data_IF_570295790882
#
_entry.id   IF_570295790882
#
_cell.length_a   1.000
_cell.length_b   1.000
_cell.length_c   1.000
_cell.angle_alpha   90.00
_cell.angle_beta   90.00
_cell.angle_gamma   90.00
#
_symmetry.space_group_name_H-M   'P 1'
#
loop_
_entity.id
_entity.type
_entity.pdbx_description
1 polymer ?
#
# COMPACT_ATOMS: atom_id res chain seq x y z
N UNK A 1 7.25 25.32 13.76
CA UNK A 1 8.68 24.32 13.77
C UNK A 1 9.24 24.47 12.48
N UNK A 2 8.82 24.12 11.57
CA UNK A 2 9.63 24.21 9.86
C UNK A 2 9.65 25.26 9.72
N UNK A 3 9.11 26.45 9.82
CA UNK A 3 9.38 27.63 10.12
C UNK A 3 10.24 28.30 11.20
N UNK A 4 11.52 27.86 11.00
CA UNK A 4 12.76 27.92 11.89
C UNK A 4 13.03 29.91 12.08
N UNK A 5 12.23 30.50 11.91
CA UNK A 5 12.40 32.17 11.89
C UNK A 5 13.00 32.16 10.40
N UNK A 6 12.46 31.37 9.53
CA UNK A 6 12.99 31.85 7.99
C UNK A 6 14.39 31.00 7.82
N UNK A 7 14.68 30.05 8.53
CA UNK A 7 15.95 29.01 8.16
C UNK A 7 16.15 28.01 7.23
N UNK A 8 14.69 27.34 7.47
CA UNK A 8 13.92 26.16 6.71
C UNK A 8 15.10 25.22 6.76
N UNK A 9 15.41 25.16 8.19
CA UNK A 9 16.19 23.53 8.49
C UNK A 9 15.92 22.36 9.56
N UNK A 10 16.80 21.47 8.92
CA UNK A 10 15.99 20.42 10.29
C UNK A 10 16.67 20.27 11.84
N UNK A 11 17.19 21.18 11.65
CA UNK A 11 18.25 21.43 12.90
C UNK A 11 17.71 21.41 14.54
N UNK A 12 16.20 22.00 14.41
CA UNK A 12 15.52 22.14 15.59
C UNK A 12 14.22 21.03 15.65
N UNK A 13 14.61 19.80 14.78
CA UNK A 13 13.62 18.97 14.89
C UNK A 13 13.71 17.24 15.63
N UNK A 14 12.61 17.24 16.69
CA UNK A 14 13.21 15.91 17.04
C UNK A 14 13.90 14.41 15.86
N UNK A 15 13.65 13.20 17.01
CA UNK A 15 13.86 12.36 15.89
C UNK A 15 12.94 11.80 14.88
N UNK A 16 11.79 11.84 15.95
CA UNK A 16 10.03 11.22 15.49
C UNK A 16 9.81 11.95 14.65
N UNK A 17 10.22 13.50 14.21
CA UNK A 17 9.48 14.62 13.41
C UNK A 17 10.71 14.24 12.01
N UNK A 18 12.01 14.02 12.26
CA UNK A 18 12.71 13.68 11.00
C UNK A 18 12.40 12.77 10.49
N UNK A 19 11.89 11.53 11.56
CA UNK A 19 11.33 9.91 10.34
C UNK A 19 10.37 10.39 10.14
N UNK A 20 9.22 11.03 10.30
CA UNK A 20 7.93 11.44 9.58
C UNK A 20 8.04 12.34 8.39
N UNK A 21 8.92 13.22 8.40
CA UNK A 21 9.34 13.85 7.23
C UNK A 21 9.68 12.89 6.21
N UNK A 22 10.72 12.33 6.47
CA UNK A 22 11.21 11.20 5.58
C UNK A 22 10.51 10.37 5.06
N UNK A 23 9.43 9.86 5.97
CA UNK A 23 8.55 9.23 5.07
C UNK A 23 6.96 9.80 4.65
N UNK A 24 6.68 10.97 4.76
CA UNK A 24 5.75 12.05 3.64
C UNK A 24 6.66 12.17 2.67
N UNK A 25 8.12 12.56 2.31
CA UNK A 25 8.38 12.36 1.27
C UNK A 25 8.71 11.86 0.48
N UNK A 26 8.82 10.47 0.80
CA UNK A 26 8.98 9.37 -0.03
C UNK A 26 7.59 8.97 -0.48
N UNK A 27 6.83 8.68 0.53
CA UNK A 27 5.17 9.27 0.31
C UNK A 27 4.56 9.62 -1.21
N UNK A 28 5.08 10.76 -0.81
CA UNK A 28 4.85 11.72 -1.72
C UNK A 28 5.47 11.86 -3.06
N UNK A 29 7.03 11.44 -3.16
CA UNK A 29 7.76 11.27 -4.29
C UNK A 29 6.86 10.09 -5.27
N UNK A 30 6.86 8.47 -4.25
CA UNK A 30 5.81 7.60 -4.79
C UNK A 30 4.55 8.11 -5.58
N UNK A 31 3.71 9.21 -4.81
CA UNK A 31 2.44 9.24 -6.11
C UNK A 31 2.88 10.17 -6.80
N UNK A 32 3.82 10.97 -7.28
CA UNK A 32 4.46 11.69 -8.49
C UNK A 32 4.95 11.10 -9.42
N UNK A 33 5.87 9.31 -9.05
CA UNK A 33 6.86 8.89 -10.05
C UNK A 33 5.69 7.90 -10.54
N UNK A 34 4.96 7.26 -9.63
CA UNK A 34 4.20 5.95 -10.17
C UNK A 34 2.88 6.51 -11.07
N UNK A 35 2.91 5.76 -12.02
CA UNK A 35 1.85 6.03 -12.71
C UNK A 35 0.46 5.70 -12.48
N UNK A 36 0.44 4.33 -11.88
CA UNK A 36 -0.61 3.90 -11.52
C UNK A 36 -1.32 4.87 -10.19
N UNK A 37 -0.30 5.52 -9.16
CA UNK A 37 -0.55 6.16 -7.77
C UNK A 37 -0.93 7.71 -8.96
N UNK A 38 -0.70 8.28 -9.43
CA UNK A 38 -0.90 9.54 -9.97
C UNK A 38 -1.78 9.16 -10.73
N UNK A 39 -1.99 8.34 -11.81
CA UNK A 39 -3.16 8.74 -13.11
C UNK A 39 -4.18 7.45 -13.23
N UNK A 40 -3.82 6.42 -12.45
CA UNK A 40 -4.36 5.09 -12.49
C UNK A 40 -5.56 5.08 -12.16
N UNK A 41 -6.36 3.66 -12.71
CA UNK A 41 -8.05 3.59 -12.21
C UNK A 41 -8.04 3.03 -10.94
N UNK A 42 -9.31 3.71 -10.20
CA UNK A 42 -9.30 2.93 -8.86
C UNK A 42 -10.23 1.96 -8.75
N UNK A 43 -9.64 0.67 -8.16
CA UNK A 43 -10.42 -0.13 -8.13
C UNK A 43 -10.90 -0.66 -6.67
N UNK A 44 -12.05 -0.21 -5.91
CA UNK A 44 -12.04 -1.04 -4.33
C UNK A 44 -12.27 -2.40 -3.89
N UNK A 45 -11.40 -2.85 -3.03
CA UNK A 45 -11.33 -4.40 -2.24
C UNK A 45 -12.61 -4.36 -1.46
N UNK A 46 -12.20 -3.66 -0.42
CA UNK A 46 -13.47 -3.55 0.54
C UNK A 46 -14.80 -4.54 -0.13
N UNK A 47 -15.42 -4.61 -1.00
CA UNK A 47 -16.56 -5.53 -1.07
C UNK A 47 -16.33 -7.07 -1.25
N UNK A 48 -14.82 -7.25 -1.72
CA UNK A 48 -14.16 -8.50 -1.31
C UNK A 48 -13.66 -9.22 0.18
N UNK A 49 -13.56 -7.84 0.66
CA UNK A 49 -13.06 -8.25 2.42
C UNK A 49 -13.99 -7.80 3.57
N UNK A 50 -15.71 -7.34 3.17
CA UNK A 50 -16.39 -7.16 4.54
C UNK A 50 -16.23 -8.49 5.23
N UNK A 51 -16.81 -9.67 4.47
CA UNK A 51 -16.90 -11.16 5.13
C UNK A 51 -15.64 -12.21 5.48
N UNK A 52 -14.33 -11.07 5.36
CA UNK A 52 -13.45 -11.66 5.45
C UNK A 52 -12.89 -11.95 6.99
N UNK A 53 -13.00 -12.55 7.41
CA UNK A 53 -12.81 -12.53 9.03
C UNK A 53 -11.52 -12.57 9.73
N UNK A 54 -10.14 -12.48 8.41
CA UNK A 54 -8.78 -11.99 8.72
C UNK A 54 -8.41 -10.52 8.42
N UNK A 55 -9.97 -9.93 7.59
CA UNK A 55 -9.76 -8.16 7.48
C UNK A 55 -10.86 -7.55 7.79
N UNK A 56 -10.88 -6.72 9.62
CA UNK A 56 -11.26 -6.10 9.79
C UNK A 56 -11.88 -4.71 8.97
N UNK A 57 -12.52 -4.56 8.38
CA UNK A 57 -13.16 -3.59 7.27
C UNK A 57 -13.24 -2.35 7.93
N UNK A 58 -14.17 -2.32 9.42
CA UNK A 58 -14.05 -1.07 10.28
C UNK A 58 -13.03 -0.54 10.61
N UNK A 59 -11.77 -1.11 10.38
CA UNK A 59 -10.54 -0.25 10.81
C UNK A 59 -9.36 -0.61 9.59
N UNK A 60 -9.21 -1.37 8.84
CA UNK A 60 -8.10 -2.00 7.50
C UNK A 60 -9.35 -1.31 6.73
N UNK A 61 -8.30 -0.77 5.20
CA UNK A 61 -8.75 0.02 3.98
C UNK A 61 -7.99 -0.74 2.91
N UNK A 62 -8.54 -1.46 2.15
CA UNK A 62 -7.93 -2.04 1.03
C UNK A 62 -8.29 -1.64 -0.30
N UNK A 63 -7.33 -0.97 -1.29
CA UNK A 63 -7.63 -0.70 -3.06
C UNK A 63 -6.81 -1.21 -3.38
N UNK A 64 -6.86 -1.16 -4.89
CA UNK A 64 -5.67 -1.20 -6.08
C UNK A 64 -5.64 -0.06 -6.74
N UNK A 65 -4.48 0.42 -7.40
CA UNK A 65 -4.52 1.33 -8.54
C UNK A 65 -3.90 1.17 -9.21
N UNK A 66 -3.94 1.34 -10.76
CA UNK A 66 -3.42 0.30 -12.04
C UNK A 66 -3.09 1.47 -13.30
N UNK A 67 -2.77 1.13 -13.99
CA UNK A 67 -2.25 1.84 -15.21
C UNK A 67 -1.74 1.23 -15.91
N UNK A 68 -2.42 0.29 -17.09
CA UNK A 68 -1.78 -0.03 -18.02
C UNK A 68 -1.10 -1.32 -17.25
N UNK A 69 -0.08 -1.74 -17.39
CA UNK A 69 1.07 -2.57 -17.09
C UNK A 69 1.57 -2.61 -15.17
N UNK A 70 0.69 -1.75 -14.88
CA UNK A 70 1.51 -0.94 -13.49
C UNK A 70 0.23 -1.28 -12.92
N UNK A 71 0.59 -2.19 -11.65
CA UNK A 71 -0.52 -2.75 -10.35
C UNK A 71 0.00 -1.67 -8.96
N UNK A 72 -0.51 -1.31 -8.31
CA UNK A 72 -0.05 -1.61 -6.91
C UNK A 72 -1.39 -1.48 -6.02
N UNK A 73 -1.13 -1.74 -4.72
CA UNK A 73 -2.36 -2.83 -4.01
C UNK A 73 -1.94 -1.35 -2.67
N UNK A 74 -2.55 -0.68 -2.20
CA UNK A 74 -2.63 -0.10 -0.65
C UNK A 74 -3.67 -0.70 0.20
N UNK A 75 -2.53 -0.73 1.57
CA UNK A 75 -3.29 -1.40 2.55
C UNK A 75 -2.82 -0.64 3.45
N UNK A 76 -4.22 0.12 4.26
CA UNK A 76 -4.06 1.38 5.43
C UNK A 76 -4.75 0.31 6.67
N UNK A 77 -4.18 0.25 7.49
CA UNK A 77 -4.61 0.26 9.35
C UNK A 77 -4.68 1.75 10.15
N UNK A 78 -5.73 1.81 10.68
CA UNK A 78 -6.19 2.77 11.42
C UNK A 78 -6.62 2.06 12.83
N UNK A 79 -6.57 0.79 12.70
CA UNK A 79 -6.01 0.84 14.23
C UNK A 79 -5.02 1.19 14.96
N UNK A 80 -5.02 1.22 16.34
CA UNK A 80 -3.84 1.65 17.25
C UNK A 80 -3.02 0.89 17.33
N UNK A 81 -3.23 -0.46 16.99
CA UNK A 81 -2.04 -1.59 16.93
C UNK A 81 -2.03 -2.00 15.69
N UNK A 82 -1.01 -2.90 15.54
CA UNK A 82 -0.09 -3.65 14.16
C UNK A 82 -1.12 -4.87 14.31
N UNK A 83 -1.13 -4.96 12.86
CA UNK A 83 -2.78 -5.82 12.82
C UNK A 83 -1.52 -6.88 11.09
N UNK A 84 -2.24 -8.44 11.22
CA UNK A 84 -1.59 -9.21 10.41
C UNK A 84 -3.17 -9.26 9.64
N UNK A 85 -2.52 -8.49 8.21
CA UNK A 85 -3.98 -9.15 7.77
C UNK A 85 -4.17 -9.88 6.73
N UNK A 86 -5.41 -10.69 6.06
CA UNK A 86 -5.56 -11.25 4.90
C UNK A 86 -6.38 -10.28 4.01
N UNK A 87 -5.57 -10.08 2.56
CA UNK A 87 -6.59 -8.80 1.54
C UNK A 87 -6.37 -10.25 0.46
N UNK A 88 -7.93 -10.43 0.38
CA UNK A 88 -8.83 -11.34 -0.81
C UNK A 88 -8.73 -9.81 -2.34
N UNK A 89 -8.06 -10.51 -3.13
CA UNK A 89 -7.97 -9.79 -4.84
C UNK A 89 -8.94 -10.76 -5.89
N UNK A 90 -10.73 -10.59 -6.24
CA UNK A 90 -10.88 -11.19 -6.86
C UNK A 90 -10.28 -11.43 -8.07
N UNK A 91 -10.64 -12.34 -9.11
CA UNK A 91 -10.47 -12.19 -10.34
C UNK A 91 -10.68 -11.22 -11.30
N UNK A 92 -11.83 -10.72 -11.05
CA UNK A 92 -12.46 -9.73 -11.86
C UNK A 92 -11.83 -8.22 -11.33
N UNK A 93 -11.06 -7.94 -10.61
CA UNK A 93 -9.97 -6.85 -9.85
C UNK A 93 -9.26 -7.14 -10.96
N UNK A 94 -8.11 -8.67 -10.90
CA UNK A 94 -7.39 -8.65 -12.42
C UNK A 94 -7.71 -8.01 -13.89
N UNK A 95 -8.92 -8.65 -14.20
CA UNK A 95 -9.66 -8.14 -15.33
C UNK A 95 -10.16 -6.69 -15.50
N UNK A 96 -10.39 -6.04 -14.54
CA UNK A 96 -10.55 -4.74 -14.43
C UNK A 96 -9.22 -3.74 -15.21
N UNK A 97 -8.10 -4.23 -14.77
CA UNK A 97 -6.78 -3.47 -14.83
C UNK A 97 -6.50 -4.52 -16.28
N UNK A 98 -6.62 -5.26 -16.82
CA UNK A 98 -6.55 -6.25 -17.99
C UNK A 98 -5.16 -7.46 -17.29
N UNK A 99 -5.07 -7.63 -16.51
CA UNK A 99 -3.85 -8.00 -16.17
C UNK A 99 -3.77 -9.90 -16.34
N UNK A 100 -3.08 -10.61 -16.70
CA UNK A 100 -3.59 -12.06 -17.08
C UNK A 100 -3.48 -12.41 -15.53
N UNK A 101 -4.08 -13.36 -15.29
CA UNK A 101 -3.84 -14.25 -14.34
C UNK A 101 -2.98 -16.05 -14.55
N UNK A 102 -1.86 -15.22 -14.51
CA UNK A 102 -0.53 -16.33 -14.75
C UNK A 102 -0.46 -17.20 -13.47
N UNK A 103 -1.15 -17.95 -12.24
CA UNK A 103 -1.18 -17.98 -11.44
C UNK A 103 -0.63 -17.80 -10.15
N UNK A 104 0.51 -17.27 -10.05
CA UNK A 104 0.97 -16.52 -9.05
C UNK A 104 1.33 -14.75 -9.35
N UNK A 105 1.42 -14.11 -7.95
CA UNK A 105 2.21 -12.54 -8.17
C UNK A 105 2.76 -12.36 -7.31
N UNK A 106 3.99 -11.39 -7.53
CA UNK A 106 4.81 -10.63 -6.59
C UNK A 106 4.14 -9.68 -6.14
N UNK A 107 4.38 -9.05 -4.84
CA UNK A 107 4.20 -7.71 -4.62
C UNK A 107 5.44 -7.23 -3.73
N UNK A 108 5.64 -6.20 -3.96
CA UNK A 108 6.77 -5.78 -3.10
C UNK A 108 6.82 -4.67 -2.57
N UNK A 109 6.64 -4.71 -1.41
CA UNK A 109 6.79 -2.68 -0.66
C UNK A 109 7.54 -1.81 -1.15
N UNK A 110 6.62 -0.52 -1.01
CA UNK A 110 7.15 0.54 -1.29
C UNK A 110 7.64 1.63 -0.32
N UNK A 111 6.60 1.55 0.49
CA UNK A 111 7.01 2.20 1.68
C UNK A 111 8.38 1.85 2.91
N UNK A 112 7.80 0.67 3.49
CA UNK A 112 8.83 0.01 3.67
C UNK A 112 10.16 0.31 3.03
N UNK A 113 11.35 0.13 4.39
CA UNK A 113 12.98 -0.65 3.39
C UNK A 113 13.20 -1.72 3.50
N UNK A 114 11.83 -3.09 3.44
CA UNK A 114 11.97 -4.48 2.96
C UNK A 114 12.02 -4.49 1.78
N UNK A 115 12.99 -5.79 1.19
CA UNK A 115 13.42 -5.81 0.33
C UNK A 115 12.51 -7.39 -0.63
N UNK A 116 11.87 -8.21 0.54
CA UNK A 116 11.27 -9.02 0.56
C UNK A 116 9.71 -8.87 0.10
N UNK A 117 9.40 -9.42 -1.15
CA UNK A 117 8.46 -9.48 -1.35
C UNK A 117 7.07 -10.63 -0.61
N UNK A 118 5.84 -10.32 -0.90
CA UNK A 118 4.94 -11.91 -0.55
C UNK A 118 4.19 -12.01 -2.00
N UNK A 119 4.27 -13.37 -1.84
CA UNK A 119 3.26 -14.12 -2.97
C UNK A 119 2.82 -14.50 -3.00
N UNK A 120 1.35 -13.98 -3.68
CA UNK A 120 0.00 -14.58 -3.46
C UNK A 120 -0.53 -14.76 -4.94
N UNK A 121 -1.85 -15.65 -4.92
CA UNK A 121 -2.40 -15.88 -6.36
C UNK A 121 -4.07 -15.62 -5.85
N UNK A 122 -4.91 -15.95 -6.88
CA UNK A 122 -6.39 -15.65 -6.35
C UNK A 122 -6.76 -16.34 -5.64
N UNK A 123 -6.25 -17.95 -5.15
CA UNK A 123 -6.59 -19.11 -4.57
C UNK A 123 -6.13 -19.09 -3.35
N UNK A 124 -4.73 -18.22 -3.16
CA UNK A 124 -4.00 -17.77 -2.14
C UNK A 124 -3.63 -16.31 -1.92
N UNK A 125 -4.88 -15.60 -1.19
CA UNK A 125 -4.90 -14.10 -0.87
C UNK A 125 -3.22 -13.84 -0.23
N UNK A 126 -3.29 -12.63 -0.32
CA UNK A 126 -2.25 -11.83 0.15
C UNK A 126 -2.00 -11.68 1.67
N UNK A 127 -0.56 -11.72 2.09
CA UNK A 127 -0.49 -11.60 3.81
C UNK A 127 0.34 -11.27 3.98
N UNK A 128 -0.20 -9.64 4.92
CA UNK A 128 0.59 -8.36 4.92
C UNK A 128 0.41 -7.88 6.77
N UNK A 129 1.43 -7.59 7.02
CA UNK A 129 2.05 -7.18 7.94
C UNK A 129 1.99 -5.43 8.42
N UNK A 130 0.91 -4.80 9.23
CA UNK A 130 0.76 -3.34 8.72
C UNK A 130 0.32 -2.98 9.83
N UNK A 131 1.40 -1.55 10.40
CA UNK A 131 1.87 -1.06 11.47
C UNK A 131 0.51 -0.57 11.83
N UNK A 132 0.30 0.10 13.28
CA UNK A 132 -0.36 1.01 13.99
C UNK A 132 -0.40 2.53 13.02
N UNK A 133 -1.98 2.84 12.73
CA UNK A 133 -2.15 4.17 12.59
C UNK A 133 -1.47 4.25 11.27
N UNK A 134 -0.99 3.22 10.23
CA UNK A 134 0.35 3.11 8.83
C UNK A 134 -0.73 2.28 8.06
N UNK A 135 0.11 2.50 6.84
CA UNK A 135 -0.09 1.77 5.20
C UNK A 135 1.09 1.49 5.13
N UNK A 136 1.14 0.43 4.09
CA UNK A 136 2.04 0.01 2.86
C UNK A 136 1.41 -0.12 1.46
N UNK A 137 2.23 0.29 0.69
CA UNK A 137 1.67 0.43 -0.74
C UNK A 137 2.57 -1.00 -1.57
N UNK A 138 2.01 -2.03 -2.10
CA UNK A 138 2.51 -3.00 -3.06
C UNK A 138 2.59 -3.21 -4.41
N UNK A 139 4.19 -3.09 -5.29
CA UNK A 139 3.88 -2.89 -6.74
C UNK A 139 3.63 -4.57 -6.82
N UNK A 140 2.89 -4.84 -7.78
CA UNK A 140 2.11 -5.98 -7.84
C UNK A 140 2.94 -6.15 -9.50
N UNK A 141 3.36 -7.58 -9.34
CA UNK A 141 3.99 -7.88 -10.61
C UNK A 141 3.72 -9.47 -10.88
N UNK A 142 3.28 -9.98 -12.23
CA UNK A 142 3.20 -11.60 -12.61
C UNK A 142 4.86 -11.88 -12.10
N UNK A 143 4.70 -13.44 -11.66
CA UNK A 143 6.22 -14.36 -11.55
C UNK A 143 6.53 -15.02 -12.63
#
# INVERSE_FOLDING_TARGET
RWNNNGKWDDTLLTGEERALQKFYAKLLTLCNRERALSEGLFYDLMPANYDNFEFDSTKQFAFLRGTGDELILAVVNFDNKEVDVVVNIPTHAMDFFGIPDNGSFNAFPLLSDSKFNTVFSIDSPIRIKVGATSGELYKISSC
#
